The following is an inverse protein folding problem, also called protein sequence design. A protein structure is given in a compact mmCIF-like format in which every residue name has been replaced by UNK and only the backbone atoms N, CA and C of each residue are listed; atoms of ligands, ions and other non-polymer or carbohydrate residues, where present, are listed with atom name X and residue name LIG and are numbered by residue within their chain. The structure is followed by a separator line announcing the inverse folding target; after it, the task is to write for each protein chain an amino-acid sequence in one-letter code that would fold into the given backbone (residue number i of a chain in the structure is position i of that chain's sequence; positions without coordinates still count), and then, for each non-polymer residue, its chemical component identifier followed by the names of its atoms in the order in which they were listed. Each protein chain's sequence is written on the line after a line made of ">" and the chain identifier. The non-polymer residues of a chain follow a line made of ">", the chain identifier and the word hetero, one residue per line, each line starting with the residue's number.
data_IF_689930961700
#
_entry.id   IF_689930961700
#
_cell.length_a   1.000
_cell.length_b   1.000
_cell.length_c   1.000
_cell.angle_alpha   90.00
_cell.angle_beta   90.00
_cell.angle_gamma   90.00
#
_symmetry.space_group_name_H-M   'P 1'
#
loop_
_entity.id
_entity.type
_entity.pdbx_description
1 polymer ?
#
# COMPACT_ATOMS: atom_id res chain seq x y z
N UNK A 1 -4.47 -24.40 -5.29
CA UNK A 1 -2.99 -25.44 -5.17
C UNK A 1 -2.02 -24.59 -6.24
N UNK A 2 -0.84 -24.74 -5.97
CA UNK A 2 -0.08 -25.29 -4.89
C UNK A 2 0.73 -23.78 -4.56
N UNK A 3 1.38 -24.63 -3.34
CA UNK A 3 2.09 -23.32 -2.44
C UNK A 3 3.53 -23.41 -2.39
N UNK A 4 4.21 -22.58 -1.52
CA UNK A 4 5.84 -22.53 -1.96
C UNK A 4 6.49 -22.01 -3.11
N UNK A 5 7.22 -19.93 -2.39
CA UNK A 5 8.12 -19.66 -1.91
C UNK A 5 8.49 -18.53 -1.16
N UNK A 6 9.00 -18.70 -0.11
CA UNK A 6 9.47 -17.12 0.38
C UNK A 6 10.85 -17.07 -0.09
N UNK A 7 11.03 -16.22 -0.63
CA UNK A 7 12.16 -15.74 -1.09
C UNK A 7 12.53 -14.06 -1.49
N UNK A 8 13.06 -13.54 -1.33
CA UNK A 8 13.07 -12.10 -1.08
C UNK A 8 11.94 -11.30 -1.46
N UNK A 9 11.68 -10.56 -0.13
CA UNK A 9 11.49 -9.29 0.37
C UNK A 9 11.55 -7.69 -0.63
N UNK A 10 11.29 -7.67 -1.61
CA UNK A 10 10.62 -6.09 -2.26
C UNK A 10 9.69 -6.51 -3.00
N UNK A 11 7.96 -6.40 -2.92
CA UNK A 11 7.32 -6.00 -3.75
C UNK A 11 6.66 -7.25 -4.55
N UNK A 12 6.00 -8.50 -4.48
CA UNK A 12 6.24 -9.74 -5.02
C UNK A 12 4.74 -10.01 -5.75
N UNK A 13 3.53 -8.97 -5.07
CA UNK A 13 2.61 -9.27 -5.95
C UNK A 13 2.19 -7.75 -6.51
N UNK A 14 3.08 -7.13 -7.19
CA UNK A 14 2.18 -6.63 -8.43
C UNK A 14 1.56 -6.44 -9.36
N UNK A 15 0.61 -7.43 -9.34
CA UNK A 15 -0.17 -7.67 -10.73
C UNK A 15 -0.70 -6.12 -10.93
N UNK A 16 -1.22 -5.26 -10.20
CA UNK A 16 -1.58 -4.14 -10.68
C UNK A 16 -0.42 -2.96 -11.18
N UNK A 17 1.07 -3.72 -10.65
CA UNK A 17 2.27 -2.45 -11.64
C UNK A 17 1.98 -3.06 -13.25
N UNK A 18 2.09 -4.28 -13.01
CA UNK A 18 2.50 -5.10 -14.16
C UNK A 18 1.48 -4.54 -15.30
N UNK A 19 0.52 -4.43 -14.97
CA UNK A 19 -1.14 -4.57 -15.88
C UNK A 19 -0.81 -2.80 -16.20
N UNK A 20 -0.80 -1.90 -15.38
CA UNK A 20 -0.53 -0.54 -15.90
C UNK A 20 0.70 -0.42 -16.37
N UNK A 21 1.78 -1.00 -16.47
CA UNK A 21 3.15 -0.95 -18.11
C UNK A 21 2.60 -1.02 -19.07
N UNK A 22 1.61 -1.60 -19.28
CA UNK A 22 0.82 -1.78 -20.87
C UNK A 22 0.33 0.00 -21.40
N UNK A 23 -0.04 0.69 -19.99
CA UNK A 23 -1.53 1.52 -20.63
C UNK A 23 -0.04 3.03 -21.02
N UNK A 24 1.34 2.57 -21.02
CA UNK A 24 1.64 3.68 -20.98
C UNK A 24 2.78 4.41 -20.03
N UNK A 25 3.45 5.42 -20.41
CA UNK A 25 3.99 6.04 -18.89
C UNK A 25 3.52 7.12 -17.74
N UNK A 26 2.99 7.53 -18.60
CA UNK A 26 1.98 8.61 -17.49
C UNK A 26 1.22 8.44 -16.75
N UNK A 27 -0.12 6.99 -17.12
CA UNK A 27 -0.52 6.13 -16.27
C UNK A 27 0.32 5.23 -15.25
N UNK A 28 1.22 4.90 -16.23
CA UNK A 28 1.83 4.01 -15.27
C UNK A 28 2.40 4.58 -14.05
N UNK A 29 2.77 5.92 -14.11
CA UNK A 29 3.54 6.31 -12.69
C UNK A 29 2.36 7.04 -11.91
N UNK A 30 1.52 7.38 -12.46
CA UNK A 30 0.29 8.03 -11.52
C UNK A 30 -0.64 6.37 -10.78
N UNK A 31 -0.70 5.42 -11.16
CA UNK A 31 -0.97 4.26 -10.79
C UNK A 31 0.10 3.48 -9.31
N UNK A 32 1.10 3.26 -9.89
CA UNK A 32 1.77 3.18 -8.90
C UNK A 32 2.53 4.04 -7.33
N UNK A 33 2.05 5.23 -7.85
CA UNK A 33 2.31 6.28 -6.92
C UNK A 33 0.84 6.26 -5.79
N UNK A 34 -0.55 5.69 -6.53
CA UNK A 34 -1.78 5.46 -6.59
C UNK A 34 -1.50 3.79 -4.86
N UNK A 35 -0.97 2.69 -5.82
CA UNK A 35 -0.81 1.87 -4.95
C UNK A 35 0.19 1.74 -3.57
N UNK A 36 0.98 3.00 -3.44
CA UNK A 36 1.65 3.62 -2.49
C UNK A 36 0.97 4.17 -1.57
N UNK A 37 -0.01 4.75 -2.40
CA UNK A 37 -0.75 5.73 -1.11
C UNK A 37 -1.81 5.09 -0.28
N UNK A 38 -2.10 3.86 -1.24
CA UNK A 38 -3.36 3.71 -0.82
C UNK A 38 -2.75 2.76 0.31
N UNK A 39 -1.67 1.88 0.07
CA UNK A 39 -1.17 1.17 1.12
C UNK A 39 -0.41 2.23 2.60
N UNK A 40 -0.30 2.72 2.57
CA UNK A 40 0.21 4.06 3.88
C UNK A 40 -1.17 4.27 4.47
N UNK A 41 -2.65 4.69 3.47
CA UNK A 41 -3.32 4.86 4.11
C UNK A 41 -4.18 4.75 5.62
N UNK A 42 -4.20 2.93 5.32
CA UNK A 42 -4.96 2.76 6.89
C UNK A 42 -4.07 2.81 7.78
N UNK A 43 -2.65 2.63 7.44
CA UNK A 43 -1.48 3.15 8.92
C UNK A 43 -1.75 4.63 9.23
N UNK A 44 -2.02 4.98 8.36
CA UNK A 44 -2.22 6.58 8.52
C UNK A 44 -3.61 7.11 9.30
N UNK A 45 -4.46 6.11 9.00
CA UNK A 45 -5.70 6.43 9.73
C UNK A 45 -5.88 5.92 11.25
N UNK A 46 -5.40 4.78 11.35
CA UNK A 46 -5.36 3.62 12.46
C UNK A 46 -4.61 4.97 13.59
N UNK A 47 -2.84 5.02 12.82
CA UNK A 47 -2.88 5.99 14.07
C UNK A 47 -2.93 7.54 14.14
N UNK A 48 -3.60 7.86 13.05
CA UNK A 48 -4.78 8.95 13.96
C UNK A 48 -5.94 8.72 14.79
N UNK A 49 -6.69 8.05 14.68
CA UNK A 49 -7.43 7.54 15.52
C UNK A 49 -7.34 7.29 16.64
N UNK A 50 -6.06 6.41 16.33
CA UNK A 50 -5.59 6.13 18.19
C UNK A 50 -4.80 7.24 18.45
N UNK A 51 -3.74 8.00 18.18
CA UNK A 51 -3.56 8.96 18.84
C UNK A 51 -4.87 9.99 19.38
N UNK A 52 -5.59 10.45 18.72
CA UNK A 52 -7.40 10.71 19.34
C UNK A 52 -7.57 10.39 20.53
N UNK A 53 -7.84 9.29 20.58
CA UNK A 53 -8.16 8.40 21.49
C UNK A 53 -7.56 8.06 22.91
N UNK A 54 -6.28 8.11 22.74
CA UNK A 54 -5.28 8.35 23.74
C UNK A 54 -5.38 9.66 24.14
N UNK A 55 -5.12 10.74 23.94
CA UNK A 55 -5.49 12.24 24.25
C UNK A 55 -6.68 12.51 24.81
N UNK A 56 -7.92 11.95 24.40
CA UNK A 56 -8.70 11.76 25.18
C UNK A 56 -9.28 11.20 26.49
N UNK A 57 -8.77 9.87 26.46
CA UNK A 57 -8.26 8.92 27.87
C UNK A 57 -7.58 9.51 28.49
N UNK A 58 -6.10 10.32 28.62
CA UNK A 58 -5.25 10.77 29.14
C UNK A 58 -5.45 12.09 29.65
N UNK A 59 -6.58 13.04 29.62
CA UNK A 59 -7.37 13.97 29.41
C UNK A 59 -8.78 13.33 30.97
#
# INVERSE_FOLDING_TARGET
>A
MLSFCAGNSFGQCSICTKTVQQMGEKPARGLNTGIVYLMLAPFAIVGYVGYRWWRSNRD
#
